data_IF_157996680228
#
_entry.id   IF_157996680228
#
_cell.length_a   1.000
_cell.length_b   1.000
_cell.length_c   1.000
_cell.angle_alpha   90.00
_cell.angle_beta   90.00
_cell.angle_gamma   90.00
#
_symmetry.space_group_name_H-M   'P 1'
#
loop_
_entity.id
_entity.type
_entity.pdbx_description
1 polymer ?
#
# COMPACT_ATOMS: atom_id res chain seq x y z
N UNK A 1 -54.13 0.63 -9.71
CA UNK A 1 -55.69 0.57 -9.85
C UNK A 1 -56.25 1.80 -9.75
N UNK A 2 -56.34 2.42 -10.57
CA UNK A 2 -57.60 3.65 -11.09
C UNK A 2 -57.99 3.96 -11.95
N UNK A 3 -59.61 3.18 -12.18
CA UNK A 3 -60.20 3.24 -13.22
C UNK A 3 -61.41 4.49 -13.36
N UNK A 4 -61.33 5.52 -12.93
CA UNK A 4 -62.06 6.22 -12.86
C UNK A 4 -61.46 7.70 -13.95
N UNK A 5 -61.06 7.47 -15.41
CA UNK A 5 -60.98 8.64 -15.62
C UNK A 5 -61.79 10.08 -16.17
N UNK A 6 -61.24 11.20 -15.71
CA UNK A 6 -62.78 12.21 -15.84
C UNK A 6 -62.83 12.63 -17.21
N UNK A 7 -63.92 12.30 -17.62
CA UNK A 7 -64.24 13.16 -19.06
C UNK A 7 -64.10 14.90 -19.13
N UNK A 8 -63.21 15.04 -19.65
CA UNK A 8 -62.52 16.30 -19.83
C UNK A 8 -61.08 15.82 -20.19
N UNK A 9 -60.65 17.14 -20.99
CA UNK A 9 -58.98 17.02 -21.61
C UNK A 9 -58.05 17.27 -20.54
N UNK A 10 -57.72 16.00 -19.93
CA UNK A 10 -57.05 15.87 -18.71
C UNK A 10 -55.24 16.31 -18.97
N UNK A 11 -54.95 17.28 -18.34
CA UNK A 11 -53.56 17.92 -17.93
C UNK A 11 -52.65 17.02 -17.65
N UNK A 12 -51.40 16.99 -17.93
CA UNK A 12 -50.80 15.87 -16.80
C UNK A 12 -50.75 16.64 -15.50
N UNK A 13 -50.65 15.65 -14.53
CA UNK A 13 -50.69 16.24 -13.16
C UNK A 13 -49.58 17.30 -12.56
N UNK A 14 -48.74 17.82 -13.54
CA UNK A 14 -47.99 18.93 -13.38
C UNK A 14 -48.63 20.39 -13.24
N UNK A 15 -49.84 20.41 -13.98
CA UNK A 15 -49.84 21.62 -14.40
C UNK A 15 -51.37 22.12 -13.29
N UNK A 16 -51.27 22.95 -13.40
CA UNK A 16 -52.68 24.23 -12.92
C UNK A 16 -53.42 25.48 -13.97
N UNK A 17 -54.60 24.73 -13.95
CA UNK A 17 -54.93 25.62 -15.26
C UNK A 17 -55.84 27.18 -14.07
N UNK A 18 -55.28 27.94 -14.90
CA UNK A 18 -55.93 29.37 -14.36
C UNK A 18 -56.53 30.01 -15.45
N UNK A 19 -58.21 29.79 -15.39
CA UNK A 19 -59.32 30.30 -16.57
C UNK A 19 -58.44 30.20 -17.70
N UNK A 20 -57.97 30.82 -18.43
CA UNK A 20 -57.73 31.06 -19.85
C UNK A 20 -56.20 30.48 -19.97
N UNK A 21 -55.18 30.17 -18.98
CA UNK A 21 -53.60 30.02 -18.99
C UNK A 21 -53.71 29.11 -17.95
N UNK A 22 -52.57 27.97 -18.62
CA UNK A 22 -51.98 26.94 -17.74
C UNK A 22 -50.57 27.53 -17.34
N UNK A 23 -50.34 26.75 -16.21
CA UNK A 23 -48.78 27.26 -15.74
C UNK A 23 -48.36 25.92 -15.40
N UNK A 24 -47.39 25.22 -16.12
CA UNK A 24 -46.83 23.89 -15.37
C UNK A 24 -45.56 24.51 -13.93
N UNK A 25 -46.18 23.56 -13.00
CA UNK A 25 -45.54 23.65 -12.24
C UNK A 25 -44.05 22.84 -12.44
N UNK A 26 -42.87 23.16 -11.48
CA UNK A 26 -41.80 23.13 -12.07
C UNK A 26 -41.05 21.47 -11.26
N UNK A 27 -42.30 20.82 -11.12
CA UNK A 27 -41.69 19.71 -10.35
C UNK A 27 -40.57 18.72 -10.96
N UNK A 28 -40.47 18.68 -12.20
CA UNK A 28 -39.14 18.40 -12.65
C UNK A 28 -38.03 19.10 -12.41
N UNK A 29 -37.92 20.26 -13.08
CA UNK A 29 -36.91 20.98 -12.81
C UNK A 29 -36.39 21.08 -10.97
N UNK A 30 -37.41 21.15 -10.36
CA UNK A 30 -36.82 20.64 -8.59
C UNK A 30 -36.76 19.43 -8.37
N UNK A 31 -37.25 18.48 -8.77
CA UNK A 31 -36.13 17.16 -8.93
C UNK A 31 -35.03 16.78 -9.12
N UNK A 32 -34.63 18.00 -10.36
CA UNK A 32 -33.82 17.66 -10.93
C UNK A 32 -32.62 18.57 -9.96
N UNK A 33 -32.75 19.84 -9.43
CA UNK A 33 -32.20 20.86 -8.88
C UNK A 33 -31.99 19.88 -6.87
N UNK A 34 -32.64 18.96 -6.69
CA UNK A 34 -32.50 18.97 -5.50
C UNK A 34 -31.68 17.23 -5.46
N UNK A 35 -32.08 16.33 -6.74
CA UNK A 35 -30.97 15.66 -7.63
C UNK A 35 -29.27 16.21 -7.01
N UNK A 36 -29.49 17.10 -7.93
CA UNK A 36 -28.39 17.58 -8.65
C UNK A 36 -27.47 18.25 -7.17
N UNK A 37 -28.24 18.76 -6.55
CA UNK A 37 -27.41 19.25 -5.24
C UNK A 37 -26.95 18.04 -3.99
N UNK A 38 -27.81 17.15 -3.95
CA UNK A 38 -27.02 15.91 -3.26
C UNK A 38 -26.15 15.09 -3.86
N UNK A 39 -26.10 14.69 -5.40
CA UNK A 39 -24.99 14.52 -6.08
C UNK A 39 -24.03 15.15 -5.81
N UNK A 40 -23.62 16.61 -6.10
CA UNK A 40 -22.58 17.64 -5.22
C UNK A 40 -22.19 17.17 -3.93
N UNK A 41 -22.95 17.38 -3.19
CA UNK A 41 -23.02 16.86 -1.88
C UNK A 41 -22.34 16.00 -1.58
N UNK A 42 -22.55 14.59 -2.50
CA UNK A 42 -21.89 13.05 -2.04
C UNK A 42 -20.25 13.25 -2.89
N UNK A 43 -20.35 13.70 -3.98
CA UNK A 43 -18.85 14.17 -4.66
C UNK A 43 -18.01 14.79 -3.77
N UNK A 44 -18.77 16.07 -2.61
CA UNK A 44 -17.94 16.59 -1.43
C UNK A 44 -17.42 15.72 -0.50
N UNK A 45 -18.25 14.81 -0.07
CA UNK A 45 -18.03 14.01 0.69
C UNK A 45 -16.74 13.11 0.59
N UNK A 46 -16.93 12.56 -0.37
CA UNK A 46 -15.91 12.55 -0.96
C UNK A 46 -14.41 12.57 -1.11
N UNK A 47 -14.18 13.50 -1.59
CA UNK A 47 -13.47 14.61 -1.36
C UNK A 47 -12.85 15.01 -0.21
N UNK A 48 -13.73 15.66 0.69
CA UNK A 48 -13.55 16.38 2.07
C UNK A 48 -11.93 17.15 2.07
N UNK A 49 -12.01 18.21 1.42
CA UNK A 49 -11.11 19.22 0.99
C UNK A 49 -10.63 20.00 2.30
N UNK A 50 -11.61 19.93 3.31
CA UNK A 50 -11.14 20.61 4.41
C UNK A 50 -10.94 19.81 6.05
N UNK A 51 -10.35 18.74 5.67
CA UNK A 51 -10.20 17.76 6.79
C UNK A 51 -8.60 18.57 7.31
N UNK A 52 -8.87 18.73 8.32
CA UNK A 52 -7.44 18.95 9.14
C UNK A 52 -6.28 17.90 9.10
N UNK A 53 -5.15 18.18 7.92
CA UNK A 53 -4.28 17.53 8.23
C UNK A 53 -3.52 16.90 9.68
N UNK A 54 -2.87 15.88 9.76
CA UNK A 54 -2.01 15.17 10.93
C UNK A 54 -1.06 16.68 11.39
N UNK A 55 -0.94 16.93 12.50
CA UNK A 55 0.55 17.72 12.91
C UNK A 55 1.85 17.25 11.69
N UNK A 56 2.35 15.92 11.92
CA UNK A 56 3.28 15.95 11.70
C UNK A 56 2.82 14.18 10.77
N UNK A 57 2.65 13.82 9.92
CA UNK A 57 2.73 13.26 8.69
C UNK A 57 3.34 12.35 8.68
N UNK A 58 4.99 12.38 8.54
CA UNK A 58 5.91 11.32 8.76
C UNK A 58 6.10 10.78 9.78
N UNK A 59 5.11 10.67 11.27
CA UNK A 59 5.28 9.94 12.31
C UNK A 59 3.83 8.76 11.87
N UNK A 60 2.92 9.83 11.53
CA UNK A 60 2.13 8.35 10.82
C UNK A 60 2.31 7.40 9.85
N UNK A 61 2.87 7.66 8.51
CA UNK A 61 3.25 6.98 7.63
C UNK A 61 4.37 6.14 8.52
N UNK A 62 5.27 6.34 9.37
CA UNK A 62 6.31 5.79 9.79
C UNK A 62 5.29 4.24 10.40
N UNK A 63 4.23 4.74 11.34
CA UNK A 63 3.36 3.51 12.29
C UNK A 63 2.73 3.21 11.05
N UNK A 64 2.39 3.50 9.82
CA UNK A 64 1.77 2.54 8.96
C UNK A 64 1.65 1.86 8.67
N UNK A 65 3.43 2.35 8.04
CA UNK A 65 4.54 1.31 7.28
C UNK A 65 5.15 0.50 8.28
N UNK A 66 4.96 0.24 9.41
CA UNK A 66 5.62 -0.22 10.52
C UNK A 66 4.02 -1.66 10.56
N UNK A 67 2.98 -1.05 10.98
CA UNK A 67 2.02 -2.04 10.43
C UNK A 67 2.19 -2.98 9.52
N UNK A 68 2.04 -2.11 8.45
CA UNK A 68 2.01 -3.29 6.91
C UNK A 68 3.55 -4.17 7.07
N UNK A 69 4.06 -4.28 7.88
CA UNK A 69 5.48 -4.66 7.94
C UNK A 69 6.52 -4.49 6.50
N UNK A 70 6.26 -2.90 6.25
CA UNK A 70 7.21 -2.29 5.14
C UNK A 70 8.52 -1.66 5.62
N UNK A 71 8.96 -1.95 6.89
CA UNK A 71 10.47 -1.16 7.42
C UNK A 71 11.63 -1.80 6.92
N UNK A 72 12.64 -1.38 6.20
CA UNK A 72 13.66 -1.82 6.13
C UNK A 72 14.32 -3.09 6.44
N UNK A 73 14.52 -3.25 8.33
CA UNK A 73 14.41 -4.30 9.19
C UNK A 73 13.64 -5.63 8.78
N UNK A 74 12.38 -4.95 8.86
CA UNK A 74 11.12 -5.97 8.42
C UNK A 74 11.15 -6.66 7.07
N UNK A 75 11.39 -5.83 5.77
CA UNK A 75 11.82 -6.28 4.63
C UNK A 75 13.31 -6.83 4.76
N UNK A 76 14.26 -6.77 5.18
CA UNK A 76 15.50 -7.63 4.95
C UNK A 76 15.47 -8.76 5.70
N UNK A 77 14.75 -8.80 6.89
CA UNK A 77 14.57 -10.09 7.52
C UNK A 77 13.61 -11.12 7.00
N UNK A 78 12.09 -10.50 6.04
CA UNK A 78 11.66 -11.73 5.75
C UNK A 78 12.39 -12.14 4.20
N UNK A 79 13.20 -11.54 3.77
CA UNK A 79 14.15 -11.66 2.57
C UNK A 79 15.65 -12.98 2.69
N UNK A 80 15.50 -13.12 3.78
CA UNK A 80 16.34 -13.72 4.78
C UNK A 80 16.02 -14.90 5.40
N UNK A 81 14.29 -14.98 5.30
CA UNK A 81 13.96 -16.39 6.01
C UNK A 81 13.65 -17.88 5.36
N UNK A 82 14.09 -18.43 5.72
CA UNK A 82 14.69 -19.82 5.04
C UNK A 82 13.20 -20.62 5.13
N UNK A 83 12.77 -21.81 4.90
CA UNK A 83 11.09 -22.24 4.63
C UNK A 83 10.49 -22.64 5.88
N UNK A 84 11.60 -22.93 6.54
CA UNK A 84 11.09 -23.25 8.48
C UNK A 84 11.73 -22.15 9.58
N UNK A 85 11.23 -21.09 8.61
CA UNK A 85 10.58 -19.32 10.02
C UNK A 85 12.43 -19.15 9.99
N UNK A 86 13.68 -20.22 10.09
CA UNK A 86 15.40 -19.61 10.34
C UNK A 86 15.97 -18.59 9.27
N UNK A 87 16.44 -17.99 10.42
CA UNK A 87 17.83 -16.97 9.19
C UNK A 87 18.58 -17.95 8.61
N UNK A 88 18.56 -17.24 7.22
CA UNK A 88 20.11 -17.92 6.67
C UNK A 88 21.25 -18.20 6.88
N UNK A 89 21.31 -16.80 7.55
CA UNK A 89 22.70 -16.63 8.26
C UNK A 89 22.65 -17.86 9.48
N UNK A 90 21.61 -18.68 10.40
CA UNK A 90 21.49 -19.53 10.98
C UNK A 90 21.87 -20.70 10.46
N UNK A 91 21.29 -20.92 9.36
CA UNK A 91 21.78 -22.17 8.81
C UNK A 91 23.10 -22.36 8.29
N UNK A 92 23.69 -21.05 7.98
CA UNK A 92 25.10 -21.37 7.52
C UNK A 92 25.81 -21.60 9.08
N UNK A 93 25.68 -21.05 9.98
CA UNK A 93 26.07 -21.29 11.19
C UNK A 93 25.76 -23.13 11.91
N UNK A 94 24.79 -23.53 11.24
CA UNK A 94 23.99 -24.67 11.69
C UNK A 94 25.10 -25.46 10.80
N UNK A 95 25.54 -25.46 10.12
CA UNK A 95 26.03 -26.13 8.62
C UNK A 95 27.63 -26.16 9.23
N UNK A 96 28.18 -24.70 10.04
CA UNK A 96 29.54 -25.00 10.38
C UNK A 96 29.87 -25.76 11.59
N UNK A 97 29.15 -25.53 12.70
CA UNK A 97 28.54 -27.21 13.64
C UNK A 97 29.10 -27.81 13.26
N UNK A 98 28.35 -28.33 12.32
CA UNK A 98 27.86 -29.89 11.75
C UNK A 98 29.49 -30.49 11.07
N UNK A 99 30.01 -29.49 10.80
CA UNK A 99 31.36 -29.58 9.96
C UNK A 99 32.58 -29.65 11.37
N UNK A 100 32.53 -29.06 12.25
CA UNK A 100 33.19 -29.15 13.48
C UNK A 100 32.92 -30.59 14.12
N UNK A 101 31.89 -30.71 14.34
CA UNK A 101 31.62 -31.93 14.99
C UNK A 101 31.69 -33.38 13.87
N UNK A 102 32.02 -33.04 13.00
CA UNK A 102 32.16 -34.50 11.79
C UNK A 102 33.84 -34.72 12.37
N UNK A 103 34.53 -33.07 11.86
CA UNK A 103 36.12 -33.11 12.37
C UNK A 103 36.35 -33.79 14.02
N UNK A 104 35.91 -33.59 14.33
CA UNK A 104 36.05 -33.98 15.85
C UNK A 104 35.54 -35.50 15.83
N UNK A 105 34.97 -35.92 15.41
CA UNK A 105 34.14 -37.47 15.64
C UNK A 105 34.59 -38.15 14.18
N UNK A 106 35.42 -37.85 13.50
CA UNK A 106 35.81 -38.40 12.62
C UNK A 106 37.57 -38.77 12.76
N UNK A 107 38.29 -37.74 13.70
CA UNK A 107 39.40 -37.49 14.27
C UNK A 107 40.51 -37.08 12.72
N UNK A 108 39.72 -36.31 12.28
CA UNK A 108 40.53 -36.06 10.81
C UNK A 108 41.53 -35.05 10.88
N UNK A 109 42.02 -34.23 12.30
CA UNK A 109 43.24 -33.55 12.61
C UNK A 109 44.25 -34.55 13.18
N UNK A 110 44.00 -36.00 14.00
CA UNK A 110 45.06 -36.28 14.92
C UNK A 110 45.80 -36.50 14.08
N UNK A 111 47.31 -36.53 14.74
CA UNK A 111 48.71 -36.67 14.01
C UNK A 111 49.02 -37.74 14.77
N UNK A 112 49.46 -38.94 13.71
CA UNK A 112 50.34 -39.94 14.62
C UNK A 112 51.58 -39.88 14.08
N UNK A 113 52.53 -38.90 13.71
CA UNK A 113 53.87 -38.80 13.73
C UNK A 113 53.93 -37.65 15.06
N UNK A 114 53.85 -38.19 16.35
CA UNK A 114 54.01 -37.33 17.56
C UNK A 114 54.60 -38.43 18.53
N UNK A 115 54.84 -37.88 20.05
CA UNK A 115 56.34 -38.64 20.86
C UNK A 115 55.96 -39.86 21.29
N UNK A 116 56.29 -40.81 21.28
CA UNK A 116 57.68 -40.69 21.15
C UNK A 116 58.52 -41.49 19.83
N UNK A 117 57.43 -41.14 18.34
CA UNK A 117 57.96 -41.73 17.36
C UNK A 117 58.22 -40.27 16.49
N UNK A 118 59.02 -39.72 16.59
CA UNK A 118 59.79 -38.28 16.63
C UNK A 118 60.36 -38.85 14.57
N UNK A 119 60.57 -39.80 14.13
CA UNK A 119 60.76 -39.45 12.88
C UNK A 119 59.47 -40.75 11.85
N UNK A 120 58.56 -40.94 12.71
CA UNK A 120 57.66 -42.09 11.84
C UNK A 120 57.10 -40.62 10.88
N UNK A 121 56.73 -40.98 9.47
CA UNK A 121 56.40 -40.47 8.56
C UNK A 121 54.50 -40.07 9.14
N UNK A 122 53.92 -38.97 8.41
CA UNK A 122 52.82 -38.54 9.24
C UNK A 122 51.70 -39.38 8.20
N UNK A 123 50.76 -40.61 8.61
CA UNK A 123 49.80 -40.96 7.89
C UNK A 123 48.46 -41.31 8.49
N UNK A 124 47.60 -41.19 7.59
CA UNK A 124 46.18 -41.03 8.09
C UNK A 124 45.34 -39.93 7.24
N UNK A 125 44.26 -39.72 8.28
CA UNK A 125 43.21 -38.51 6.99
C UNK A 125 44.06 -37.41 7.48
N UNK A 126 44.53 -36.54 8.48
CA UNK A 126 45.04 -35.54 8.16
C UNK A 126 46.43 -34.69 7.04
N UNK A 127 46.36 -35.92 6.12
CA UNK A 127 47.63 -35.29 4.93
C UNK A 127 46.14 -35.30 3.99
N UNK A 128 44.71 -35.46 4.14
CA UNK A 128 43.73 -35.42 3.03
C UNK A 128 43.15 -33.71 3.63
N UNK A 129 42.75 -33.95 4.80
CA UNK A 129 42.51 -33.15 5.76
C UNK A 129 41.81 -31.92 4.65
N UNK A 130 42.65 -31.33 4.65
CA UNK A 130 42.52 -29.60 3.01
C UNK A 130 41.53 -30.10 1.85
N UNK A 131 41.79 -30.94 1.31
CA UNK A 131 41.22 -31.62 0.27
C UNK A 131 39.93 -32.19 0.83
N UNK A 132 39.25 -32.63 2.48
CA UNK A 132 37.96 -32.83 2.88
C UNK A 132 37.36 -31.57 3.33
N UNK A 133 38.15 -30.49 3.78
CA UNK A 133 37.30 -29.11 3.84
C UNK A 133 37.26 -28.60 2.83
N UNK A 134 37.72 -28.87 1.94
CA UNK A 134 37.75 -27.79 0.41
C UNK A 134 37.22 -28.43 -0.16
N UNK A 135 36.27 -29.87 -0.42
CA UNK A 135 35.35 -29.96 -0.91
C UNK A 135 34.21 -29.96 0.13
N UNK A 136 33.55 -29.98 1.45
CA UNK A 136 32.49 -29.91 1.77
C UNK A 136 32.31 -28.21 1.36
N UNK A 137 33.03 -27.35 2.10
CA UNK A 137 32.72 -25.53 1.28
C UNK A 137 32.52 -25.48 0.32
N UNK A 138 32.95 -26.31 -0.90
CA UNK A 138 32.70 -25.73 -2.28
C UNK A 138 31.59 -26.48 -2.50
N UNK A 139 31.28 -27.69 -1.77
CA UNK A 139 29.50 -28.31 -2.16
C UNK A 139 28.77 -27.75 -1.63
N UNK A 140 28.92 -27.05 -0.24
CA UNK A 140 28.10 -26.53 0.09
C UNK A 140 27.53 -24.71 -0.56
N UNK A 141 28.97 -24.38 -0.52
CA UNK A 141 28.25 -22.69 -1.16
C UNK A 141 28.02 -22.88 -2.92
N UNK A 142 28.00 -24.31 -3.84
CA UNK A 142 27.52 -24.46 -4.34
C UNK A 142 26.12 -24.80 -4.82
N UNK A 143 25.89 -25.65 -3.42
CA UNK A 143 24.32 -25.96 -3.27
C UNK A 143 23.28 -24.86 -3.17
N UNK A 144 24.10 -24.37 -2.19
CA UNK A 144 23.25 -23.09 -1.10
C UNK A 144 23.41 -21.24 -1.64
N UNK A 145 24.52 -21.21 -1.41
CA UNK A 145 24.90 -20.07 -1.73
C UNK A 145 25.59 -19.27 -2.82
N UNK A 146 25.34 -20.11 -3.89
CA UNK A 146 25.91 -19.72 -5.43
C UNK A 146 24.75 -18.63 -6.09
N UNK A 147 25.10 -17.40 -6.63
CA UNK A 147 24.60 -16.28 -7.31
C UNK A 147 24.73 -16.28 -8.51
N UNK A 148 24.61 -17.05 -9.54
CA UNK A 148 24.39 -16.95 -10.78
C UNK A 148 23.12 -17.08 -11.41
N UNK A 149 23.16 -16.54 -12.47
CA UNK A 149 21.52 -16.53 -12.56
C UNK A 149 20.44 -17.46 -13.46
N UNK A 150 21.27 -18.45 -13.96
CA UNK A 150 20.79 -19.67 -14.76
C UNK A 150 20.31 -20.82 -13.53
N UNK A 151 21.34 -20.80 -12.19
CA UNK A 151 21.17 -21.97 -11.36
C UNK A 151 22.07 -21.35 -9.99
N UNK A 152 21.12 -20.50 -9.29
CA UNK A 152 20.89 -20.16 -8.26
C UNK A 152 21.14 -20.99 -6.98
N UNK A 153 21.85 -21.09 -6.28
CA UNK A 153 22.09 -22.02 -4.80
C UNK A 153 20.58 -21.53 -4.50
N UNK A 154 20.50 -22.87 -3.57
CA UNK A 154 18.74 -23.12 -2.91
C UNK A 154 18.45 -21.38 -2.08
N UNK A 155 19.23 -20.98 -1.09
CA UNK A 155 19.74 -19.89 -0.07
C UNK A 155 19.10 -18.16 -0.94
N UNK A 156 20.14 -18.54 -1.96
CA UNK A 156 19.58 -17.33 -2.84
C UNK A 156 18.69 -17.44 -3.73
N UNK A 157 18.34 -18.15 -3.70
CA UNK A 157 16.61 -18.98 -4.74
C UNK A 157 15.91 -18.60 -3.87
N UNK A 158 16.23 -18.76 -2.64
CA UNK A 158 14.76 -18.69 -1.22
C UNK A 158 14.78 -16.66 -1.69
N UNK A 159 15.85 -16.25 -1.40
CA UNK A 159 15.92 -15.04 -1.05
C UNK A 159 14.84 -14.36 -2.37
N UNK A 160 14.94 -14.59 -3.46
CA UNK A 160 14.11 -14.10 -4.79
C UNK A 160 12.95 -14.57 -4.75
N UNK A 161 12.39 -15.71 -3.96
CA UNK A 161 10.69 -16.00 -3.73
C UNK A 161 10.19 -15.27 -2.88
N UNK A 162 11.56 -15.26 -1.84
CA UNK A 162 10.70 -14.10 -0.50
C UNK A 162 10.26 -12.83 -1.42
N UNK A 163 11.61 -12.47 -1.84
CA UNK A 163 11.24 -10.63 -2.42
C UNK A 163 10.04 -10.87 -3.43
N UNK A 164 9.57 -11.39 -4.30
CA UNK A 164 8.24 -11.25 -5.61
C UNK A 164 7.53 -11.58 -4.42
N UNK A 165 7.43 -12.27 -3.44
CA UNK A 165 6.07 -12.49 -2.31
C UNK A 165 6.04 -11.25 -1.67
N UNK A 166 7.04 -10.86 -1.49
CA UNK A 166 6.86 -9.69 -0.38
C UNK A 166 6.35 -8.08 -1.12
N UNK A 167 7.36 -7.87 -2.33
CA UNK A 167 6.32 -7.09 -3.28
C UNK A 167 5.29 -7.18 -3.52
N UNK A 168 4.70 -8.73 -3.98
CA UNK A 168 3.22 -8.86 -4.20
C UNK A 168 1.96 -8.60 -3.00
N UNK A 169 2.67 -8.85 -1.68
CA UNK A 169 1.66 -8.40 -0.48
C UNK A 169 1.61 -6.77 0.14
N UNK A 170 3.33 -6.80 -0.39
CA UNK A 170 3.24 -4.89 -0.14
C UNK A 170 2.33 -4.48 -0.73
N UNK A 171 2.36 -4.31 -2.26
CA UNK A 171 1.39 -3.95 -2.78
C UNK A 171 0.00 -3.72 -2.35
N UNK A 172 -0.73 -4.92 -2.48
CA UNK A 172 -1.54 -5.02 -2.17
C UNK A 172 -2.13 -4.99 -0.58
N UNK A 173 -1.45 -4.51 0.20
CA UNK A 173 -1.52 -3.83 1.17
C UNK A 173 -1.51 -2.27 1.44
N UNK A 174 -0.69 -1.75 0.50
CA UNK A 174 -0.85 -0.10 0.13
C UNK A 174 -2.36 0.18 -0.56
N UNK A 175 -2.63 -0.70 -1.89
CA UNK A 175 -3.90 -0.47 -2.32
C UNK A 175 -4.90 -0.81 -1.24
N UNK A 176 -5.34 -1.40 -0.42
CA UNK A 176 -6.31 -1.75 0.69
C UNK A 176 -6.49 -0.37 1.52
N UNK A 177 -5.27 -0.48 2.15
CA UNK A 177 -5.11 1.09 2.31
C UNK A 177 -5.53 2.21 1.95
N UNK A 178 -5.27 2.46 1.14
CA UNK A 178 -5.85 3.43 0.17
C UNK A 178 -7.38 3.64 0.07
N UNK A 179 -7.86 2.62 -0.17
CA UNK A 179 -9.25 2.04 -0.22
C UNK A 179 -9.88 2.38 0.97
N UNK A 180 -9.01 1.72 2.20
CA UNK A 180 -9.83 1.93 3.35
C UNK A 180 -10.18 3.81 3.77
N UNK A 181 -8.91 4.40 3.69
CA UNK A 181 -9.00 5.72 3.61
C UNK A 181 -9.99 6.28 2.63
N UNK A 182 -10.21 5.80 1.45
CA UNK A 182 -10.68 6.94 0.38
C UNK A 182 -12.69 6.60 1.26
N UNK A 183 -13.30 5.07 1.26
CA UNK A 183 -13.97 5.16 2.44
C UNK A 183 -14.42 5.46 3.99
N UNK A 184 -13.34 5.68 4.61
CA UNK A 184 -13.29 6.06 5.14
C UNK A 184 -13.21 7.98 5.70
N UNK A 185 -14.60 8.72 5.90
CA UNK A 185 -14.66 9.60 5.78
C UNK A 185 -13.69 10.93 6.84
N UNK A 186 -12.86 9.86 7.34
CA UNK A 186 -12.52 11.17 8.18
C UNK A 186 -11.32 11.26 7.48
N UNK A 187 -10.57 10.70 6.79
CA UNK A 187 -9.63 11.23 6.03
C UNK A 187 -9.79 11.71 4.34
N UNK A 188 -9.34 13.32 3.88
CA UNK A 188 -9.63 13.44 2.83
C UNK A 188 -8.75 13.67 1.35
N UNK A 189 -9.08 13.64 0.33
CA UNK A 189 -7.91 13.98 -0.47
C UNK A 189 -7.10 14.09 -0.45
N UNK A 190 -6.80 15.17 0.42
CA UNK A 190 -5.48 15.76 0.61
C UNK A 190 -4.62 15.11 1.42
N UNK A 191 -5.42 14.10 2.63
CA UNK A 191 -4.31 13.48 3.41
C UNK A 191 -3.90 12.14 2.85
N UNK A 192 -4.43 11.55 1.79
CA UNK A 192 -4.48 10.48 0.77
C UNK A 192 -2.89 10.91 -0.10
N UNK A 193 -3.08 12.06 -0.59
CA UNK A 193 -1.82 12.83 -1.26
C UNK A 193 -0.42 12.69 -0.47
N UNK A 194 -0.70 13.16 0.73
CA UNK A 194 0.44 13.90 1.72
C UNK A 194 0.79 11.93 2.16
N UNK A 195 -0.20 11.36 2.27
CA UNK A 195 0.03 9.97 2.90
C UNK A 195 1.15 9.09 1.92
N UNK A 196 0.78 9.05 0.97
CA UNK A 196 1.46 8.10 -0.38
C UNK A 196 3.33 8.87 -0.57
N UNK A 197 2.96 10.66 -0.77
CA UNK A 197 3.88 11.13 -0.78
C UNK A 197 5.20 10.97 0.68
N UNK A 198 4.76 10.75 1.33
CA UNK A 198 5.59 10.58 2.30
C UNK A 198 5.56 8.80 2.70
N UNK A 199 4.91 8.34 2.08
CA UNK A 199 5.40 6.61 1.92
C UNK A 199 6.48 6.46 1.10
N UNK A 200 6.41 7.56 -0.58
CA UNK A 200 7.41 7.50 -1.31
C UNK A 200 8.48 7.78 -0.98
N UNK A 201 8.49 8.95 -0.43
CA UNK A 201 9.46 10.06 0.39
C UNK A 201 10.64 8.86 1.63
N UNK A 202 9.55 8.30 1.90
CA UNK A 202 10.47 7.29 3.01
C UNK A 202 11.08 5.96 2.06
N UNK A 203 10.79 5.75 1.53
CA UNK A 203 11.19 4.11 0.81
C UNK A 203 12.44 4.96 -0.19
N UNK A 204 12.33 6.07 -0.97
CA UNK A 204 13.22 6.95 -1.76
C UNK A 204 15.01 6.78 -0.94
N UNK A 205 14.27 7.44 0.83
CA UNK A 205 15.03 7.89 1.69
C UNK A 205 15.88 6.37 2.53
N UNK A 206 15.01 5.49 2.35
CA UNK A 206 15.93 4.00 3.06
C UNK A 206 16.84 3.44 1.27
N UNK A 207 16.35 3.65 0.16
CA UNK A 207 16.69 3.19 -1.21
C UNK A 207 18.06 3.78 -1.16
N UNK A 208 18.38 4.85 -0.89
CA UNK A 208 19.92 5.94 -0.90
C UNK A 208 20.52 5.47 0.65
N UNK A 209 19.81 5.12 1.34
CA UNK A 209 20.85 4.54 2.63
C UNK A 209 21.39 2.93 2.34
N UNK A 210 20.50 2.34 1.57
CA UNK A 210 20.88 1.00 0.84
C UNK A 210 21.70 0.88 -0.18
N UNK A 211 21.89 1.95 -0.72
CA UNK A 211 22.89 2.54 -2.04
C UNK A 211 23.92 3.07 -1.53
N UNK A 212 23.95 3.61 -0.30
CA UNK A 212 25.70 4.04 0.36
C UNK A 212 25.53 3.42 0.77
N UNK A 213 25.51 2.32 1.45
CA UNK A 213 26.17 1.21 2.33
C UNK A 213 26.69 0.40 1.33
N UNK A 214 25.72 0.18 -0.09
CA UNK A 214 26.79 -0.63 -1.62
C UNK A 214 27.88 -0.09 -2.24
N UNK A 215 27.78 1.58 -2.10
CA UNK A 215 28.76 1.93 -2.48
C UNK A 215 30.67 1.85 -1.25
N UNK A 216 29.59 2.02 0.19
CA UNK A 216 30.99 1.49 0.81
C UNK A 216 31.58 0.62 0.98
N UNK A 217 31.09 -0.22 -0.37
CA UNK A 217 31.62 -1.90 -0.21
C UNK A 217 31.71 -2.56 1.63
N UNK A 218 30.85 -1.97 2.74
CA UNK A 218 31.07 -2.30 3.79
C UNK A 218 30.97 -3.75 4.16
N UNK A 219 29.93 -4.30 3.11
CA UNK A 219 29.56 -5.87 3.28
C UNK A 219 30.83 -6.83 2.27
N UNK A 220 31.07 -6.29 1.44
CA UNK A 220 31.91 -6.86 0.33
C UNK A 220 33.29 -6.99 0.70
N UNK A 221 34.08 -5.78 1.82
CA UNK A 221 35.22 -5.84 2.16
C UNK A 221 35.24 -7.14 3.35
N UNK A 222 33.85 -6.71 3.96
CA UNK A 222 33.86 -7.50 5.19
C UNK A 222 34.15 -9.13 4.64
N UNK A 223 33.18 -9.67 3.45
CA UNK A 223 33.43 -10.74 2.68
C UNK A 223 34.64 -11.17 2.66
N UNK A 224 35.28 -10.06 1.94
CA UNK A 224 36.51 -10.56 1.41
C UNK A 224 37.70 -10.71 2.36
N UNK A 225 37.53 -9.45 3.35
CA UNK A 225 38.85 -9.70 4.38
C UNK A 225 38.23 -11.49 5.33
N UNK A 226 37.01 -11.27 5.37
CA UNK A 226 37.10 -13.00 6.15
C UNK A 226 37.39 -14.28 4.98
N UNK A 227 37.12 -13.96 3.62
CA UNK A 227 37.46 -15.22 3.12
C UNK A 227 38.85 -15.04 2.75
N UNK A 228 39.57 -13.78 3.13
CA UNK A 228 41.23 -13.86 2.65
C UNK A 228 41.82 -14.46 4.37
N UNK A 229 41.24 -14.38 5.19
CA UNK A 229 41.32 -15.02 6.78
C UNK A 229 41.12 -16.59 6.54
N UNK A 230 40.57 -17.08 5.93
CA UNK A 230 39.79 -18.34 5.64
C UNK A 230 41.17 -19.08 4.72
N UNK A 231 40.97 -18.67 3.69
CA UNK A 231 42.07 -19.19 2.78
C UNK A 231 43.60 -18.78 3.18
N UNK A 232 44.08 -18.26 4.17
CA UNK A 232 45.09 -17.93 4.69
C UNK A 232 45.34 -19.05 5.80
N UNK A 233 44.55 -19.39 6.70
CA UNK A 233 44.40 -20.74 7.85
C UNK A 233 44.30 -21.98 7.48
N UNK A 234 43.78 -21.87 6.19
CA UNK A 234 43.60 -23.29 5.27
C UNK A 234 45.26 -23.49 4.62
N UNK A 235 45.99 -22.43 4.14
CA UNK A 235 47.70 -22.45 3.52
C UNK A 235 48.17 -22.81 4.90
N UNK A 236 48.13 -22.28 6.13
CA UNK A 236 48.88 -22.44 7.48
C UNK A 236 48.72 -24.23 7.61
N UNK A 237 47.61 -24.40 7.30
CA UNK A 237 46.80 -25.79 7.80
C UNK A 237 47.86 -26.89 6.87
N UNK A 238 47.82 -26.63 5.93
CA UNK A 238 48.50 -27.24 4.50
C UNK A 238 50.11 -27.29 4.87
N UNK A 239 50.42 -26.17 5.19
CA UNK A 239 52.09 -26.40 5.44
C UNK A 239 52.46 -26.88 6.99
N UNK A 240 51.66 -26.70 7.66
CA UNK A 240 51.67 -27.67 9.41
C UNK A 240 51.19 -29.31 8.88
N UNK A 241 50.62 -29.18 8.08
CA UNK A 241 50.30 -31.06 7.54
C UNK A 241 51.30 -31.39 7.13
N UNK A 242 52.21 -30.96 6.39
CA UNK A 242 53.77 -31.53 5.67
C UNK A 242 55.16 -31.47 6.98
N UNK A 243 54.91 -30.85 7.91
CA UNK A 243 55.99 -30.16 8.79
C UNK A 243 56.12 -31.04 10.03
N UNK A 244 56.48 -31.57 10.56
CA UNK A 244 56.72 -32.31 11.92
C UNK A 244 57.00 -31.18 13.02
N UNK A 245 56.26 -31.43 13.96
CA UNK A 245 56.14 -30.77 15.23
C UNK A 245 55.50 -31.09 16.21
N UNK A 246 56.02 -31.14 17.94
CA UNK A 246 55.10 -31.70 19.03
C UNK A 246 54.02 -30.99 19.33
N UNK A 247 53.98 -29.55 18.84
CA UNK A 247 52.61 -28.84 18.93
C UNK A 247 51.72 -28.98 17.65
N UNK A 248 51.87 -29.45 16.91
CA UNK A 248 51.29 -29.85 15.81
C UNK A 248 50.01 -30.27 15.48
N UNK A 249 49.05 -31.07 15.97
CA UNK A 249 47.81 -31.45 16.06
C UNK A 249 46.76 -29.97 17.20
N UNK A 250 47.63 -29.44 18.48
CA UNK A 250 47.20 -27.93 18.64
C UNK A 250 47.06 -26.91 17.61
N UNK A 251 48.17 -26.96 17.12
CA UNK A 251 48.17 -25.18 16.55
C UNK A 251 47.32 -25.56 14.70
N UNK A 252 46.87 -27.02 13.98
CA UNK A 252 46.27 -27.61 13.22
C UNK A 252 44.75 -27.37 13.63
N UNK A 253 44.34 -27.53 15.09
CA UNK A 253 43.06 -27.32 15.86
C UNK A 253 42.59 -26.25 15.49
N UNK A 254 43.68 -25.16 16.65
CA UNK A 254 43.38 -23.72 16.57
C UNK A 254 43.17 -22.89 15.30
N UNK A 255 44.32 -23.14 14.05
CA UNK A 255 43.94 -22.35 12.61
C UNK A 255 42.32 -23.22 12.06
N UNK A 256 42.42 -23.95 12.07
CA UNK A 256 40.88 -25.08 11.84
C UNK A 256 39.75 -24.01 12.21
N UNK A 257 39.78 -24.13 13.57
CA UNK A 257 38.78 -23.11 14.68
C UNK A 257 38.65 -21.70 13.18
N UNK A 258 39.95 -20.91 13.35
CA UNK A 258 40.36 -19.82 12.98
C UNK A 258 39.53 -19.53 11.80
N UNK A 259 40.18 -20.89 11.16
CA UNK A 259 39.27 -21.32 9.84
C UNK A 259 38.06 -21.15 9.15
N UNK A 260 37.09 -21.96 10.30
CA UNK A 260 35.57 -22.33 10.42
C UNK A 260 34.99 -20.95 10.55
N UNK A 261 35.78 -20.07 11.78
CA UNK A 261 35.06 -19.02 12.33
C UNK A 261 35.19 -17.83 11.07
N UNK A 262 36.41 -17.90 10.24
CA UNK A 262 36.21 -17.00 9.20
C UNK A 262 35.09 -17.23 8.29
N UNK A 263 35.51 -18.38 7.61
CA UNK A 263 34.27 -18.98 6.78
C UNK A 263 33.24 -18.56 7.11
N UNK A 264 32.41 -18.75 8.40
CA UNK A 264 31.24 -18.76 8.87
C UNK A 264 31.20 -16.98 8.69
N UNK A 265 31.60 -15.93 9.25
CA UNK A 265 31.69 -14.79 9.20
C UNK A 265 31.25 -13.86 7.51
N UNK A 266 32.28 -14.32 6.90
CA UNK A 266 31.93 -14.18 5.25
C UNK A 266 30.98 -14.19 4.97
N UNK A 267 30.57 -15.89 4.97
CA UNK A 267 29.37 -16.39 4.26
C UNK A 267 28.14 -15.14 4.96
N UNK A 268 27.80 -14.82 6.48
CA UNK A 268 27.38 -14.12 6.81
C UNK A 268 27.22 -12.83 6.14
N UNK A 269 28.30 -12.29 5.99
CA UNK A 269 28.42 -10.90 5.24
C UNK A 269 27.93 -11.03 4.26
N UNK A 270 28.33 -12.42 3.09
CA UNK A 270 27.53 -12.51 1.69
C UNK A 270 26.18 -12.32 2.28
N UNK A 271 25.39 -13.03 2.70
CA UNK A 271 24.20 -13.24 2.94
C UNK A 271 23.53 -11.55 3.18
N UNK A 272 24.23 -10.81 4.02
CA UNK A 272 24.23 -9.18 4.37
C UNK A 272 24.01 -8.73 3.41
N UNK A 273 24.81 -8.74 2.34
CA UNK A 273 25.73 -7.72 1.19
C UNK A 273 24.23 -8.29 0.20
N UNK A 274 23.74 -9.68 -0.50
CA UNK A 274 23.03 -9.96 -1.31
C UNK A 274 21.68 -9.15 -0.77
N UNK A 275 21.11 -9.70 0.61
CA UNK A 275 19.98 -9.40 1.38
C UNK A 275 19.34 -7.65 0.91
N UNK A 276 20.49 -6.77 1.24
CA UNK A 276 20.47 -5.71 0.82
C UNK A 276 20.34 -5.05 -0.63
N UNK A 277 20.93 -5.57 -0.92
CA UNK A 277 21.03 -5.72 -2.66
C UNK A 277 19.47 -5.80 -3.25
N UNK A 278 19.17 -7.38 -2.66
CA UNK A 278 17.55 -7.13 -3.15
C UNK A 278 16.43 -6.69 -2.46
N UNK A 279 16.58 -6.18 -1.12
CA UNK A 279 16.07 -5.15 -0.59
C UNK A 279 15.92 -3.69 -1.85
N UNK A 280 16.77 -3.33 -1.83
CA UNK A 280 17.15 -2.17 -2.40
C UNK A 280 16.17 -2.44 -4.05
N UNK A 281 16.65 -3.50 -4.79
CA UNK A 281 15.45 -3.69 -5.61
C UNK A 281 14.46 -3.34 -5.60
N UNK A 282 13.35 -4.30 -4.17
CA UNK A 282 12.30 -4.44 -3.68
C UNK A 282 11.41 -3.26 -3.49
N UNK A 283 12.47 -2.02 -2.94
CA UNK A 283 12.12 -0.66 -2.99
C UNK A 283 11.69 -0.31 -3.83
N UNK A 284 12.65 -0.13 -4.51
CA UNK A 284 12.41 0.37 -5.96
C UNK A 284 11.70 0.45 -6.88
N UNK A 285 11.00 -1.14 -7.00
CA UNK A 285 9.40 -1.71 -7.30
C UNK A 285 8.45 -1.33 -6.71
N UNK A 286 8.62 -1.30 -5.37
CA UNK A 286 7.58 -0.02 -4.48
C UNK A 286 7.13 0.85 -5.00
N UNK A 287 8.60 1.78 -4.75
CA UNK A 287 7.92 3.33 -5.24
C UNK A 287 7.34 3.47 -6.23
N UNK A 288 8.01 2.49 -7.50
CA UNK A 288 7.07 2.70 -8.88
C UNK A 288 5.52 2.64 -8.69
N UNK A 289 5.53 1.67 -7.70
CA UNK A 289 3.65 1.25 -7.56
C UNK A 289 3.12 2.33 -6.01
N UNK A 290 3.88 2.71 -5.72
CA UNK A 290 2.90 4.26 -5.11
C UNK A 290 3.15 5.06 -6.25
N UNK A 291 3.96 5.31 -6.86
CA UNK A 291 3.78 6.00 -8.39
C UNK A 291 2.42 5.94 -8.78
N UNK A 292 2.21 4.99 -9.10
CA UNK A 292 1.35 4.69 -10.04
C UNK A 292 -0.10 4.86 -9.28
N UNK A 293 -0.27 4.51 -7.76
CA UNK A 293 -0.93 4.70 -7.10
C UNK A 293 -1.69 6.40 -6.80
N UNK A 294 -0.40 6.87 -7.46
CA UNK A 294 -0.83 8.81 -6.83
C UNK A 294 -0.97 9.05 -8.07
N UNK A 295 -0.77 8.63 -8.96
CA UNK A 295 -1.60 8.55 -10.80
C UNK A 295 -2.69 8.32 -10.78
N UNK A 296 -3.28 6.94 -10.12
CA UNK A 296 -4.82 6.50 -10.37
C UNK A 296 -5.61 7.59 -9.31
N UNK A 297 -5.38 7.82 -7.70
CA UNK A 297 -5.51 8.83 -7.16
C UNK A 297 -5.46 10.21 -7.65
N UNK A 298 -4.72 10.48 -8.59
CA UNK A 298 -5.06 12.12 -8.99
C UNK A 298 -5.99 12.04 -10.30
N UNK A 299 -5.77 11.02 -10.91
CA UNK A 299 -7.15 10.77 -12.04
C UNK A 299 -8.57 10.42 -11.41
N UNK A 300 -9.11 9.63 -10.48
CA UNK A 300 -10.04 9.83 -9.26
C UNK A 300 -10.45 11.00 -9.15
N UNK A 301 -9.19 12.36 -8.42
CA UNK A 301 -9.83 13.16 -8.06
C UNK A 301 -10.14 14.31 -9.03
N UNK A 302 -9.33 13.82 -9.93
CA UNK A 302 -9.97 15.01 -10.82
C UNK A 302 -11.13 14.73 -11.65
N UNK A 303 -11.55 13.44 -11.67
CA UNK A 303 -12.83 13.23 -12.60
C UNK A 303 -13.60 13.25 -11.07
N UNK A 304 -13.54 13.57 -10.02
CA UNK A 304 -14.90 13.78 -8.94
C UNK A 304 -14.86 14.86 -8.85
N UNK A 305 -13.43 16.06 -9.11
CA UNK A 305 -14.39 17.42 -9.32
C UNK A 305 -14.80 17.57 -10.53
N UNK A 306 -14.13 17.27 -11.60
CA UNK A 306 -15.22 17.73 -12.72
C UNK A 306 -16.43 17.02 -12.43
N UNK A 307 -16.93 15.85 -11.74
CA UNK A 307 -18.43 15.68 -11.72
C UNK A 307 -18.85 16.81 -10.53
N UNK A 308 -18.29 16.96 -9.99
CA UNK A 308 -18.70 17.93 -8.61
C UNK A 308 -18.77 19.08 -9.02
N UNK A 309 -18.30 19.97 -9.70
CA UNK A 309 -18.52 21.15 -10.83
C UNK A 309 -19.57 21.46 -12.02
N UNK A 310 -19.54 19.92 -12.37
CA UNK A 310 -20.74 19.53 -13.14
C UNK A 310 -22.21 19.74 -12.46
N UNK A 311 -22.24 18.57 -11.25
CA UNK A 311 -23.12 18.64 -11.11
C UNK A 311 -23.97 20.18 -9.66
N UNK A 312 -23.13 20.84 -9.23
CA UNK A 312 -23.29 22.30 -9.13
C UNK A 312 -23.91 23.11 -9.87
N UNK A 313 -23.14 22.70 -11.60
CA UNK A 313 -23.62 23.88 -12.81
C UNK A 313 -25.20 23.87 -13.25
N UNK A 314 -25.38 22.55 -12.95
CA UNK A 314 -26.89 21.26 -13.27
C UNK A 314 -27.88 21.86 -12.03
N UNK A 315 -27.42 22.21 -10.74
CA UNK A 315 -27.82 22.65 -9.73
C UNK A 315 -28.18 23.91 -10.33
N UNK A 316 -27.36 25.04 -10.43
CA UNK A 316 -28.02 26.59 -10.65
C UNK A 316 -28.92 26.30 -11.86
N UNK A 317 -28.02 26.02 -12.98
CA UNK A 317 -29.00 25.61 -13.52
C UNK A 317 -30.77 25.63 -13.58
N UNK A 318 -30.86 24.59 -12.78
CA UNK A 318 -32.49 24.04 -12.82
C UNK A 318 -32.89 24.85 -11.88
N UNK A 319 -31.58 25.60 -10.38
CA UNK A 319 -32.69 27.05 -9.99
C UNK A 319 -33.06 28.27 -10.83
N UNK A 320 -32.05 28.82 -11.45
CA UNK A 320 -32.06 29.50 -12.41
C UNK A 320 -33.65 29.28 -13.20
N UNK A 321 -34.03 28.07 -13.97
CA UNK A 321 -35.29 27.64 -14.90
C UNK A 321 -36.51 28.19 -13.46
N UNK A 322 -36.00 27.52 -12.37
CA UNK A 322 -37.42 27.85 -11.82
C UNK A 322 -37.60 29.08 -11.22
N UNK A 323 -36.62 29.68 -11.15
CA UNK A 323 -37.07 31.55 -10.30
C UNK A 323 -37.08 32.00 -11.38
N UNK A 324 -37.12 32.11 -12.78
CA UNK A 324 -37.83 32.74 -14.15
C UNK A 324 -39.16 32.24 -14.32
N UNK A 325 -39.41 31.53 -13.62
CA UNK A 325 -41.26 30.98 -13.73
C UNK A 325 -42.17 32.28 -13.16
N UNK A 326 -42.32 32.81 -14.02
CA UNK A 326 -43.42 34.02 -14.04
C UNK A 326 -44.76 33.90 -14.33
N UNK A 327 -45.66 34.75 -14.04
CA UNK A 327 -46.81 34.73 -14.02
C UNK A 327 -47.40 35.60 -14.61
N UNK A 328 -48.31 36.37 -15.10
CA UNK A 328 -48.83 37.77 -15.50
C UNK A 328 -47.38 38.48 -14.52
N UNK A 329 -46.36 38.00 -14.86
CA UNK A 329 -45.55 39.35 -14.07
C UNK A 329 -45.14 38.89 -12.74
N UNK A 330 -46.24 38.22 -12.17
CA UNK A 330 -46.09 37.50 -10.56
C UNK A 330 -45.26 36.34 -10.79
N UNK A 331 -43.93 36.68 -9.72
CA UNK A 331 -42.63 35.56 -9.33
C UNK A 331 -43.62 34.04 -8.81
N UNK A 332 -43.21 33.28 -9.52
CA UNK A 332 -44.53 32.19 -8.98
C UNK A 332 -43.43 31.33 -7.44
N UNK A 333 -42.20 31.23 -8.05
CA UNK A 333 -41.11 30.44 -7.03
C UNK A 333 -40.32 31.38 -6.79
N UNK A 334 -39.02 31.34 -6.02
CA UNK A 334 -37.98 32.23 -5.12
C UNK A 334 -36.64 30.90 -5.33
N UNK A 335 -35.58 31.42 -5.11
CA UNK A 335 -34.48 30.34 -5.41
C UNK A 335 -34.52 29.74 -3.69
N UNK A 336 -34.72 31.01 -2.72
CA UNK A 336 -35.19 30.73 -1.51
C UNK A 336 -35.86 29.35 -1.28
N UNK A 337 -36.79 29.28 -1.84
CA UNK A 337 -37.53 28.12 -1.46
C UNK A 337 -37.41 26.75 -2.11
N UNK A 338 -36.15 26.79 -2.76
CA UNK A 338 -35.72 25.43 -3.22
C UNK A 338 -34.71 25.21 -2.30
N UNK A 339 -33.83 26.30 -1.15
CA UNK A 339 -33.01 25.74 -0.60
C UNK A 339 -33.34 25.22 0.71
N UNK A 340 -34.82 25.92 1.20
CA UNK A 340 -35.54 25.15 2.31
C UNK A 340 -36.05 24.03 1.91
N UNK A 341 -36.54 23.62 0.60
CA UNK A 341 -36.89 21.77 0.44
C UNK A 341 -35.99 21.07 0.33
N UNK A 342 -34.55 21.86 0.05
CA UNK A 342 -33.40 20.87 -0.22
C UNK A 342 -32.90 20.39 1.59
N UNK A 343 -32.90 21.79 2.51
CA UNK A 343 -32.66 21.50 3.79
C UNK A 343 -33.52 20.55 4.35
N UNK A 344 -34.86 20.63 4.10
CA UNK A 344 -36.14 19.61 4.61
C UNK A 344 -35.60 18.02 3.99
N UNK A 345 -35.24 18.02 2.63
CA UNK A 345 -35.19 16.64 2.13
C UNK A 345 -34.07 16.17 3.06
N UNK A 346 -33.03 16.95 3.59
CA UNK A 346 -31.89 16.46 4.19
C UNK A 346 -32.07 15.90 5.87
N UNK A 347 -33.30 16.67 6.05
CA UNK A 347 -33.57 16.18 7.73
C UNK A 347 -34.56 15.12 7.44
N UNK A 348 -35.61 14.98 6.91
CA UNK A 348 -36.35 14.57 6.77
C UNK A 348 -36.27 13.09 6.73
N UNK A 349 -36.48 12.00 7.14
CA UNK A 349 -36.66 10.62 7.07
C UNK A 349 -37.02 9.93 6.22
N UNK A 350 -38.71 10.70 5.67
CA UNK A 350 -39.47 10.64 4.57
C UNK A 350 -39.55 11.34 3.94
N UNK A 351 -38.89 12.42 3.05
CA UNK A 351 -38.73 13.63 2.25
C UNK A 351 -38.89 13.42 1.08
N UNK A 352 -39.52 12.34 0.45
CA UNK A 352 -40.56 12.44 -0.73
C UNK A 352 -41.73 13.25 -0.94
N UNK A 353 -42.83 12.09 -0.12
CA UNK A 353 -44.06 12.26 0.10
C UNK A 353 -44.51 13.33 1.00
N UNK A 354 -43.89 13.78 1.92
CA UNK A 354 -44.30 15.05 2.63
C UNK A 354 -44.10 16.44 1.95
N UNK A 355 -42.73 16.40 0.89
CA UNK A 355 -42.24 17.55 0.24
C UNK A 355 -43.21 18.29 -0.82
N UNK A 356 -44.00 16.86 -1.61
CA UNK A 356 -44.67 17.42 -2.25
C UNK A 356 -45.68 18.10 -2.07
N UNK A 357 -46.06 17.44 -0.63
CA UNK A 357 -47.71 18.00 0.00
C UNK A 357 -47.19 19.23 0.49
N UNK A 358 -46.39 19.87 1.15
CA UNK A 358 -45.92 21.04 0.99
C UNK A 358 -45.98 21.99 0.28
N UNK A 359 -45.00 21.50 -0.47
CA UNK A 359 -45.20 22.56 -1.67
C UNK A 359 -46.65 22.91 -2.53
N UNK A 360 -47.26 21.93 -2.58
CA UNK A 360 -48.76 21.66 -2.92
C UNK A 360 -50.31 23.01 -2.29
N UNK A 361 -49.63 22.39 -0.71
CA UNK A 361 -49.99 23.44 0.34
C UNK A 361 -49.46 25.06 0.06
N UNK A 362 -48.49 25.00 0.02
CA UNK A 362 -47.61 26.50 0.08
C UNK A 362 -47.81 27.22 -1.23
N UNK A 363 -48.06 26.54 -2.41
CA UNK A 363 -48.56 26.79 -3.87
C UNK A 363 -49.89 27.75 -3.68
N UNK A 364 -51.37 26.29 -3.00
CA UNK A 364 -52.58 26.77 -2.92
C UNK A 364 -52.29 28.18 -1.85
N UNK A 365 -51.71 28.07 -0.88
CA UNK A 365 -51.49 29.27 0.07
C UNK A 365 -51.26 30.78 -0.81
N UNK A 366 -50.46 30.71 -0.97
CA UNK A 366 -49.54 31.88 -1.52
C UNK A 366 -50.92 32.13 -3.12
N UNK A 367 -51.72 31.50 -3.35
CA UNK A 367 -52.22 31.42 -4.65
C UNK A 367 -53.66 32.58 -4.10
N UNK A 368 -54.14 31.82 -2.90
CA UNK A 368 -55.26 32.42 -2.09
C UNK A 368 -54.81 33.77 -1.79
N UNK A 369 -53.70 34.11 -1.09
CA UNK A 369 -53.39 35.43 -0.30
C UNK A 369 -53.03 36.24 -1.62
N UNK A 370 -53.10 36.32 -3.02
CA UNK A 370 -52.58 37.03 -3.84
C UNK A 370 -54.01 38.05 -3.99
N UNK A 371 -53.77 39.64 -3.72
CA UNK A 371 -54.85 40.12 -3.67
C UNK A 371 -55.59 40.07 -5.12
N UNK A 372 -54.75 40.08 -6.02
CA UNK A 372 -55.22 39.80 -7.96
C UNK A 372 -56.33 38.13 -7.94
N UNK A 373 -55.78 37.57 -7.20
CA UNK A 373 -57.23 35.93 -7.28
C UNK A 373 -58.18 36.59 -6.64
N UNK A 374 -58.29 37.40 -5.62
CA UNK A 374 -59.39 37.83 -4.71
C UNK A 374 -59.93 38.80 -5.20
N UNK A 375 -59.80 39.65 -6.29
CA UNK A 375 -60.20 40.51 -7.32
C UNK A 375 -60.47 40.19 -8.63
N UNK A 376 -60.02 38.66 -8.90
CA UNK A 376 -60.42 38.17 -10.14
C UNK A 376 -62.36 37.97 -10.23
N UNK A 377 -62.64 38.36 -11.54
CA UNK A 377 -63.98 37.56 -11.98
C UNK A 377 -64.10 35.77 -12.14
N UNK A 378 -62.77 35.49 -11.04
CA UNK A 378 -62.74 33.58 -11.23
C UNK A 378 -62.34 33.01 -9.67
N UNK A 379 -62.23 34.20 -8.89
CA UNK A 379 -62.01 33.57 -7.49
C UNK A 379 -63.18 32.57 -7.08
N UNK A 380 -64.33 32.07 -7.48
CA UNK A 380 -65.42 30.81 -6.87
C UNK A 380 -64.83 29.41 -8.01
N UNK A 381 -63.42 29.67 -8.73
CA UNK A 381 -63.67 28.46 -9.46
C UNK A 381 -62.98 27.45 -8.39
N UNK A 382 -63.59 26.34 -8.18
CA UNK A 382 -62.77 25.27 -7.43
C UNK A 382 -61.52 24.89 -8.55
N UNK A 383 -59.97 25.04 -7.63
CA UNK A 383 -59.00 23.88 -8.00
C UNK A 383 -58.86 22.81 -7.41
N UNK A 384 -58.59 22.40 -8.13
CA UNK A 384 -58.50 20.66 -8.23
C UNK A 384 -56.55 20.56 -8.46
N UNK A 385 -55.58 19.91 -7.83
CA UNK A 385 -54.83 19.32 -8.52
C UNK A 385 -55.06 17.89 -8.76
N UNK A 386 -54.79 17.21 -9.46
CA UNK A 386 -55.00 15.91 -9.80
C UNK A 386 -53.57 15.02 -9.99
#
# INVERSE_FOLDING_TARGET
NNQNQPIGRSYPRNFYSFGISTIEIPIYPIRKYLSSRLTSELYQWWLKKGVRLPSNMAVEVDKELKQLELLPGEIIKKIVMSADGLGLAKKVEEFIVSLEDEIRRDHLLECTAQLPNIFAKEEGKILKFNKYLENRVKNFKRENLRDDLIDRGEYIKRMYINQETLFSNAKEKLENKVCDYLLNNHYGSQYLIKFLQGVKDKFNSQLALLEKEASDKTWESEEDDKLAEYNNNCSIIQELSKRWSITKESDMKKHCDEALKALKDSWKAGIQRKSRQITAETLRDLVKSVEDLEIRLNRWIQKFNDSLTKYQDLAKQQENKVNSLEFLGLKLFEGSGLKELYSDFCVVKSGKDVLFKQLTDDLIKNTNESNFWTQSKYQNQKFRLF
#
